data_IF_264173998123
#
_entry.id   IF_264173998123
#
_cell.length_a   1.000
_cell.length_b   1.000
_cell.length_c   1.000
_cell.angle_alpha   90.00
_cell.angle_beta   90.00
_cell.angle_gamma   90.00
#
_symmetry.space_group_name_H-M   'P 1'
#
loop_
_entity.id
_entity.type
_entity.pdbx_description
1 polymer ?
#
# COMPACT_ATOMS: atom_id res chain seq x y z
N UNK A 1 -27.83 3.30 -18.66
CA UNK A 1 -27.25 3.70 -17.42
C UNK A 1 -25.95 3.65 -17.96
N UNK A 2 -24.92 4.85 -18.00
CA UNK A 2 -23.92 4.63 -18.70
C UNK A 2 -22.84 4.53 -17.76
N UNK A 3 -22.13 3.52 -17.85
CA UNK A 3 -20.97 3.01 -16.79
C UNK A 3 -19.74 3.69 -16.91
N UNK A 4 -19.54 4.61 -16.14
CA UNK A 4 -17.88 5.33 -15.90
C UNK A 4 -16.96 5.18 -16.35
N UNK A 5 -16.16 5.60 -17.28
CA UNK A 5 -15.18 5.18 -18.18
C UNK A 5 -13.84 4.14 -18.06
N UNK A 6 -13.93 4.63 -16.46
CA UNK A 6 -13.03 3.64 -15.60
C UNK A 6 -13.09 2.61 -15.11
N UNK A 7 -14.30 2.12 -15.24
CA UNK A 7 -14.48 1.01 -14.58
C UNK A 7 -14.34 -0.88 -15.10
N UNK A 8 -14.16 -0.77 -16.69
CA UNK A 8 -14.61 -2.18 -16.85
C UNK A 8 -13.48 -2.87 -16.47
N UNK A 9 -11.92 -2.13 -16.41
CA UNK A 9 -10.76 -3.37 -16.04
C UNK A 9 -11.45 -3.78 -14.53
N UNK A 10 -11.47 -2.92 -13.82
CA UNK A 10 -12.13 -3.35 -12.56
C UNK A 10 -12.73 -4.20 -12.24
N UNK A 11 -13.80 -4.17 -12.97
CA UNK A 11 -14.61 -5.22 -13.23
C UNK A 11 -14.74 -6.14 -13.69
N UNK A 12 -14.12 -6.78 -14.64
CA UNK A 12 -13.65 -8.02 -14.85
C UNK A 12 -12.54 -8.53 -13.96
N UNK A 13 -11.81 -7.42 -13.00
CA UNK A 13 -10.68 -8.01 -12.09
C UNK A 13 -11.79 -8.47 -10.95
N UNK A 14 -12.74 -8.09 -10.72
CA UNK A 14 -13.97 -8.24 -9.41
C UNK A 14 -14.44 -9.13 -9.92
N UNK A 15 -14.46 -10.09 -11.29
CA UNK A 15 -15.14 -11.52 -11.57
C UNK A 15 -14.29 -12.55 -11.81
N UNK A 16 -12.64 -11.86 -11.69
CA UNK A 16 -11.62 -12.89 -12.26
C UNK A 16 -11.78 -14.38 -11.71
N UNK A 17 -11.85 -14.05 -9.91
CA UNK A 17 -11.73 -15.51 -9.12
C UNK A 17 -13.09 -16.35 -9.80
N UNK A 18 -13.98 -16.14 -10.69
CA UNK A 18 -15.50 -17.00 -10.73
C UNK A 18 -14.77 -17.25 -12.57
N UNK A 19 -14.08 -17.27 -12.92
CA UNK A 19 -13.83 -17.40 -14.04
C UNK A 19 -13.28 -18.84 -14.73
N UNK A 20 -13.79 -19.33 -15.54
CA UNK A 20 -12.72 -20.78 -16.44
C UNK A 20 -11.54 -20.47 -16.70
N UNK A 21 -10.38 -21.59 -16.99
CA UNK A 21 -9.75 -21.13 -18.01
C UNK A 21 -9.53 -20.60 -18.96
N UNK A 22 -10.39 -20.53 -19.96
CA UNK A 22 -10.70 -19.66 -20.87
C UNK A 22 -11.41 -18.36 -20.65
N UNK A 23 -12.18 -18.01 -19.99
CA UNK A 23 -12.89 -17.21 -19.32
C UNK A 23 -11.24 -16.17 -19.10
N UNK A 24 -10.29 -16.82 -17.91
CA UNK A 24 -9.12 -16.04 -17.80
C UNK A 24 -8.44 -15.50 -19.07
N UNK A 25 -8.22 -16.36 -20.16
CA UNK A 25 -7.30 -15.77 -21.32
C UNK A 25 -8.19 -15.02 -21.56
N UNK A 26 -9.30 -14.54 -21.70
CA UNK A 26 -10.18 -13.25 -22.31
C UNK A 26 -9.72 -12.48 -21.16
N UNK A 27 -10.14 -12.47 -20.08
CA UNK A 27 -9.78 -11.60 -19.06
C UNK A 27 -8.71 -10.74 -19.08
N UNK A 28 -8.20 -11.57 -19.23
CA UNK A 28 -6.38 -11.29 -19.36
C UNK A 28 -5.84 -10.72 -20.12
N UNK A 29 -6.41 -11.01 -21.38
CA UNK A 29 -6.36 -10.10 -22.84
C UNK A 29 -6.93 -8.61 -23.16
N UNK A 30 -8.12 -8.53 -22.18
CA UNK A 30 -8.55 -7.20 -22.00
C UNK A 30 -8.07 -6.41 -20.68
N UNK A 31 -7.18 -6.99 -20.32
CA UNK A 31 -6.89 -6.35 -18.98
C UNK A 31 -5.92 -5.54 -19.04
N UNK A 32 -4.44 -6.33 -19.88
CA UNK A 32 -3.57 -6.07 -19.77
C UNK A 32 -3.03 -5.38 -21.82
N UNK A 33 -4.30 -5.42 -22.40
CA UNK A 33 -4.17 -4.68 -23.89
C UNK A 33 -4.42 -3.33 -23.49
N UNK A 34 -2.88 -2.89 -23.94
CA UNK A 34 -2.81 -1.08 -23.99
C UNK A 34 -3.36 -0.44 -25.24
N UNK A 35 -3.47 -1.15 -26.58
CA UNK A 35 -3.17 -0.89 -28.37
C UNK A 35 -4.72 -0.42 -28.49
N UNK A 36 -5.06 0.22 -29.15
CA UNK A 36 -6.22 0.09 -30.03
C UNK A 36 -5.87 -0.71 -31.09
N UNK A 37 -7.47 -1.82 -31.67
CA UNK A 37 -7.16 -2.65 -32.61
C UNK A 37 -8.77 -2.93 -33.09
N UNK A 38 -8.66 -3.94 -34.11
CA UNK A 38 -10.33 -4.45 -34.22
C UNK A 38 -10.50 -5.69 -33.16
N UNK A 39 -11.22 -4.39 -32.31
CA UNK A 39 -11.97 -5.84 -31.20
C UNK A 39 -13.76 -6.38 -31.68
N UNK A 40 -13.25 -6.52 -32.96
CA UNK A 40 -14.87 -7.68 -33.42
C UNK A 40 -14.22 -8.86 -32.47
N UNK A 41 -16.03 -9.62 -32.54
CA UNK A 41 -15.77 -10.10 -32.29
C UNK A 41 -15.32 -11.88 -33.05
N UNK A 42 -14.95 -11.81 -34.07
CA UNK A 42 -14.40 -12.46 -35.46
C UNK A 42 -12.94 -12.45 -35.32
N UNK A 43 -12.42 -11.16 -35.02
CA UNK A 43 -11.08 -11.06 -34.98
C UNK A 43 -10.74 -11.68 -33.22
N UNK A 44 -11.02 -10.50 -32.72
CA UNK A 44 -10.84 -11.53 -30.94
C UNK A 44 -10.56 -12.80 -30.32
N UNK A 45 -11.69 -13.43 -31.75
CA UNK A 45 -11.92 -15.20 -31.30
C UNK A 45 -11.14 -15.80 -31.96
N UNK A 46 -10.31 -15.23 -33.24
CA UNK A 46 -9.33 -15.67 -33.96
C UNK A 46 -8.39 -15.39 -33.01
N UNK A 47 -7.43 -14.65 -32.83
CA UNK A 47 -6.49 -13.85 -32.08
C UNK A 47 -6.80 -14.77 -30.43
N UNK A 48 -7.16 -15.11 -29.80
CA UNK A 48 -7.25 -16.22 -28.40
C UNK A 48 -7.86 -17.30 -28.74
N UNK A 49 -7.93 -17.94 -30.12
CA UNK A 49 -8.30 -19.45 -30.18
C UNK A 49 -9.51 -19.70 -29.28
N UNK A 50 -10.65 -18.70 -28.80
CA UNK A 50 -11.64 -18.78 -28.56
C UNK A 50 -13.02 -18.92 -29.38
N UNK A 51 -14.16 -19.25 -29.38
CA UNK A 51 -15.16 -18.95 -30.06
C UNK A 51 -16.36 -17.95 -29.31
N UNK A 52 -16.66 -17.15 -30.74
CA UNK A 52 -17.42 -15.78 -30.55
C UNK A 52 -18.59 -16.17 -29.46
N UNK A 53 -18.68 -17.57 -29.26
CA UNK A 53 -19.93 -17.75 -28.41
C UNK A 53 -19.17 -17.37 -26.59
N UNK A 54 -18.38 -17.70 -26.69
CA UNK A 54 -16.82 -17.78 -25.81
C UNK A 54 -17.19 -16.00 -25.14
N UNK A 55 -16.75 -15.38 -26.11
CA UNK A 55 -16.47 -14.24 -26.29
C UNK A 55 -18.05 -13.47 -25.37
N UNK A 56 -19.16 -13.99 -25.62
CA UNK A 56 -20.33 -13.20 -25.24
C UNK A 56 -20.90 -13.77 -24.05
N UNK A 57 -20.70 -15.26 -24.05
CA UNK A 57 -20.91 -15.44 -22.18
C UNK A 57 -19.86 -14.60 -21.29
N UNK A 58 -18.30 -14.80 -21.57
CA UNK A 58 -17.85 -13.79 -20.81
C UNK A 58 -18.23 -12.30 -20.93
N UNK A 59 -18.53 -12.22 -21.57
CA UNK A 59 -19.31 -10.39 -21.39
C UNK A 59 -20.20 -10.53 -20.85
N UNK A 60 -21.07 -11.59 -20.39
CA UNK A 60 -22.83 -11.29 -20.14
C UNK A 60 -22.43 -11.88 -18.48
N UNK A 61 -21.03 -13.04 -17.92
CA UNK A 61 -20.72 -13.18 -16.76
C UNK A 61 -20.12 -11.97 -16.28
N UNK A 62 -19.64 -10.44 -16.97
CA UNK A 62 -19.35 -9.97 -16.49
C UNK A 62 -20.00 -8.36 -15.92
N UNK A 63 -21.75 -9.18 -16.58
CA UNK A 63 -23.03 -8.18 -16.52
C UNK A 63 -23.04 -7.61 -17.30
N UNK A 64 -23.26 -7.66 -19.06
CA UNK A 64 -22.93 -7.13 -20.11
C UNK A 64 -24.06 -7.99 -20.67
N UNK A 65 -25.39 -7.58 -21.72
CA UNK A 65 -26.66 -8.10 -21.92
C UNK A 65 -25.48 -8.91 -23.52
N UNK A 66 -23.93 -8.45 -23.70
CA UNK A 66 -23.44 -9.69 -25.01
C UNK A 66 -22.17 -8.78 -24.76
N UNK A 67 -20.96 -9.47 -26.20
CA UNK A 67 -19.82 -8.98 -26.39
C UNK A 67 -19.91 -7.95 -27.14
N UNK A 68 -21.07 -6.93 -27.74
CA UNK A 68 -21.10 -5.89 -28.63
C UNK A 68 -21.06 -4.92 -27.56
N UNK A 69 -22.01 -4.91 -26.35
CA UNK A 69 -22.10 -3.79 -25.49
C UNK A 69 -20.91 -3.83 -24.85
N UNK A 70 -19.87 -5.46 -24.26
CA UNK A 70 -18.86 -4.86 -23.51
C UNK A 70 -17.74 -4.20 -24.18
N UNK A 71 -17.66 -4.43 -25.44
CA UNK A 71 -16.68 -3.98 -26.80
C UNK A 71 -17.02 -2.18 -26.50
N UNK A 72 -17.93 -1.95 -26.61
CA UNK A 72 -18.35 -0.44 -27.11
C UNK A 72 -18.21 -0.09 -25.40
N UNK A 73 -17.97 -0.02 -24.37
CA UNK A 73 -17.90 0.20 -23.10
C UNK A 73 -16.63 0.46 -22.75
N UNK A 74 -15.91 -1.24 -23.38
CA UNK A 74 -14.34 -1.23 -23.57
C UNK A 74 -13.43 -0.23 -24.15
N UNK A 75 -14.42 0.04 -25.63
CA UNK A 75 -13.83 1.13 -26.14
C UNK A 75 -14.00 2.34 -25.77
N UNK A 76 -14.98 2.48 -25.24
CA UNK A 76 -14.97 4.04 -24.29
C UNK A 76 -13.60 4.29 -23.11
N UNK A 77 -13.41 3.07 -22.72
CA UNK A 77 -12.24 3.15 -21.46
C UNK A 77 -11.05 3.38 -22.22
N UNK A 78 -10.65 3.23 -23.12
CA UNK A 78 -9.42 3.21 -24.03
C UNK A 78 -9.23 5.21 -24.22
N UNK A 79 -10.19 5.52 -24.68
CA UNK A 79 -10.03 6.99 -25.51
C UNK A 79 -9.98 7.73 -24.70
N UNK A 80 -9.29 8.60 -24.46
CA UNK A 80 -9.05 9.91 -23.90
C UNK A 80 -10.19 10.32 -23.99
N UNK A 81 -11.16 10.46 -22.52
CA UNK A 81 -12.14 10.92 -21.92
C UNK A 81 -12.19 13.12 -22.54
N UNK A 82 -12.85 13.64 -22.61
CA UNK A 82 -13.25 15.03 -22.40
C UNK A 82 -12.97 15.00 -21.03
N UNK A 83 -12.35 15.95 -20.56
CA UNK A 83 -12.21 16.31 -18.72
C UNK A 83 -13.72 16.71 -18.60
N UNK A 84 -14.91 15.71 -18.24
CA UNK A 84 -15.64 16.09 -17.63
C UNK A 84 -15.58 17.33 -16.74
N UNK A 85 -15.32 18.25 -16.42
CA UNK A 85 -15.89 18.78 -15.33
C UNK A 85 -17.08 18.87 -14.71
N UNK A 86 -17.01 17.40 -13.90
CA UNK A 86 -18.18 16.82 -13.02
C UNK A 86 -17.56 17.36 -11.64
N UNK A 87 -18.34 18.50 -10.74
CA UNK A 87 -17.93 18.66 -9.48
C UNK A 87 -18.57 17.26 -8.86
N UNK A 88 -18.12 15.90 -9.13
CA UNK A 88 -18.26 15.44 -8.19
C UNK A 88 -16.89 14.90 -6.97
N UNK A 89 -17.89 14.96 -5.81
CA UNK A 89 -17.21 14.97 -4.10
C UNK A 89 -16.07 14.03 -4.28
N UNK A 90 -16.68 12.69 -5.37
CA UNK A 90 -15.92 11.33 -5.36
C UNK A 90 -14.71 11.36 -6.16
N UNK A 91 -14.14 12.22 -6.91
CA UNK A 91 -13.24 12.87 -8.19
C UNK A 91 -12.49 13.36 -7.68
N UNK A 92 -12.82 14.64 -6.16
CA UNK A 92 -12.14 15.51 -6.07
C UNK A 92 -11.17 14.48 -4.69
N UNK A 93 -11.81 13.20 -4.32
CA UNK A 93 -10.92 12.80 -2.96
C UNK A 93 -9.91 11.84 -4.21
N UNK A 94 -9.93 11.17 -4.73
CA UNK A 94 -9.38 10.41 -6.26
C UNK A 94 -8.32 11.27 -6.42
N UNK A 95 -8.02 12.50 -6.96
CA UNK A 95 -7.70 13.42 -7.01
C UNK A 95 -6.44 13.87 -5.89
N UNK A 96 -6.85 13.68 -5.18
CA UNK A 96 -6.24 13.93 -3.56
C UNK A 96 -5.53 13.11 -3.51
N UNK A 97 -5.73 11.89 -3.47
CA UNK A 97 -4.75 10.50 -3.19
C UNK A 97 -3.67 10.27 -4.26
N UNK A 98 -4.40 11.06 -5.36
CA UNK A 98 -2.92 11.03 -6.65
C UNK A 98 -2.25 11.77 -6.52
N UNK A 99 -2.57 13.05 -5.78
CA UNK A 99 -1.35 14.32 -5.73
C UNK A 99 -0.69 13.75 -4.33
N UNK A 100 -1.29 12.81 -3.07
CA UNK A 100 -0.36 12.36 -2.21
C UNK A 100 0.42 11.29 -2.65
N UNK A 101 0.24 10.10 -3.76
CA UNK A 101 0.97 9.23 -4.02
C UNK A 101 1.84 10.57 -4.90
N UNK A 102 2.18 11.31 -5.65
CA UNK A 102 3.07 11.89 -6.47
C UNK A 102 4.01 12.64 -5.15
N UNK A 103 3.16 13.34 -4.47
CA UNK A 103 4.26 14.15 -3.11
C UNK A 103 5.20 12.83 -2.34
N UNK A 104 4.70 11.86 -1.80
CA UNK A 104 5.16 10.88 -1.68
C UNK A 104 6.25 9.99 -2.53
N UNK A 105 6.23 10.06 -3.68
CA UNK A 105 7.08 9.27 -4.47
C UNK A 105 8.33 10.61 -4.49
N UNK A 106 8.11 11.72 -4.41
CA UNK A 106 9.02 12.94 -4.58
C UNK A 106 10.01 13.19 -3.01
N UNK A 107 9.26 12.72 -2.26
CA UNK A 107 10.17 12.88 -1.11
C UNK A 107 10.97 11.69 -0.56
N UNK A 108 10.40 10.57 -0.83
CA UNK A 108 11.09 9.21 -0.80
C UNK A 108 12.80 9.24 -1.32
N UNK A 109 14.04 9.10 -0.71
CA UNK A 109 15.24 8.88 -0.92
C UNK A 109 15.67 7.38 -0.61
N UNK A 110 15.97 6.92 -2.02
CA UNK A 110 16.40 5.56 -2.38
C UNK A 110 17.38 5.33 -1.02
N UNK A 111 18.44 6.13 -0.75
CA UNK A 111 19.49 6.04 0.00
C UNK A 111 18.95 5.72 1.60
N UNK A 112 18.14 6.38 2.19
CA UNK A 112 17.67 6.37 2.88
C UNK A 112 16.66 5.20 3.33
N UNK A 113 15.68 5.35 2.55
CA UNK A 113 15.28 3.45 2.41
C UNK A 113 16.19 2.36 2.91
N UNK A 114 17.02 2.69 2.05
CA UNK A 114 18.04 1.36 2.22
C UNK A 114 18.72 1.86 3.34
N UNK A 115 19.00 2.73 3.76
CA UNK A 115 19.59 2.78 5.59
C UNK A 115 18.96 2.51 6.71
N UNK A 116 17.18 2.45 6.51
CA UNK A 116 16.40 1.99 7.03
C UNK A 116 16.26 0.34 7.47
N UNK A 117 15.97 0.22 5.76
CA UNK A 117 15.82 -1.30 5.98
C UNK A 117 16.97 -2.30 6.29
N UNK A 118 18.49 -1.59 6.65
CA UNK A 118 19.86 -2.52 6.65
C UNK A 118 19.61 -2.62 8.39
N UNK A 119 19.35 -1.06 9.07
CA UNK A 119 18.47 -1.39 10.47
C UNK A 119 17.71 -1.98 11.00
N UNK A 120 16.30 -2.31 10.12
CA UNK A 120 15.69 -3.32 10.24
C UNK A 120 16.12 -4.84 10.29
N UNK A 121 17.17 -5.42 9.35
CA UNK A 121 18.21 -6.39 9.55
C UNK A 121 18.88 -6.44 10.72
N UNK A 122 19.79 -5.60 10.72
CA UNK A 122 20.92 -5.53 11.84
C UNK A 122 20.27 -5.74 13.14
N UNK A 123 19.22 -4.82 13.72
CA UNK A 123 18.69 -4.70 14.99
C UNK A 123 18.03 -5.80 15.31
N UNK A 124 18.63 -6.42 16.94
CA UNK A 124 17.80 -8.06 17.07
C UNK A 124 16.47 -7.25 17.91
N UNK A 125 15.93 -6.31 17.65
CA UNK A 125 14.23 -5.93 18.05
C UNK A 125 13.97 -4.22 17.72
N UNK A 126 12.94 -4.59 17.28
CA UNK A 126 12.43 -3.23 16.44
C UNK A 126 10.96 -3.00 17.25
N UNK A 127 10.74 -2.03 18.06
CA UNK A 127 9.84 -0.93 18.75
C UNK A 127 9.37 -0.08 17.58
N UNK A 128 7.99 -0.04 17.61
CA UNK A 128 7.30 0.79 16.71
C UNK A 128 6.08 1.91 17.94
N UNK A 129 6.71 3.20 18.22
CA UNK A 129 5.26 3.73 18.86
C UNK A 129 4.30 4.58 18.01
N UNK A 130 3.54 4.31 18.02
CA UNK A 130 2.11 5.31 17.73
C UNK A 130 1.05 5.67 18.25
N UNK A 131 0.57 6.97 18.57
CA UNK A 131 -1.09 7.05 19.09
C UNK A 131 -1.91 6.96 18.43
N UNK A 132 -3.12 6.86 18.70
CA UNK A 132 -4.54 7.04 17.31
C UNK A 132 -4.05 6.37 15.94
N UNK A 133 -4.66 7.18 14.76
CA UNK A 133 -4.32 6.62 13.59
C UNK A 133 -2.85 6.30 13.17
N UNK A 134 -1.97 6.79 14.04
CA UNK A 134 -0.60 6.32 13.87
C UNK A 134 0.15 4.92 14.85
N UNK A 135 -1.12 5.14 16.25
CA UNK A 135 -0.84 3.47 16.11
C UNK A 135 -1.67 2.10 15.40
N UNK A 136 -2.46 2.60 15.07
CA UNK A 136 -2.70 1.56 13.67
C UNK A 136 -2.13 1.52 12.69
N UNK A 137 -1.11 2.32 12.75
CA UNK A 137 0.26 1.89 11.41
C UNK A 137 1.02 1.14 12.45
N UNK A 138 1.73 1.68 13.46
CA UNK A 138 2.07 0.96 13.79
C UNK A 138 2.07 -0.85 14.41
N UNK A 139 0.63 -0.82 14.66
CA UNK A 139 0.01 -2.48 14.48
C UNK A 139 0.31 -3.04 13.17
N UNK A 140 0.16 -2.42 12.13
CA UNK A 140 -0.35 -2.81 10.78
C UNK A 140 1.24 -3.20 10.22
N UNK A 141 2.26 -2.42 10.24
CA UNK A 141 3.93 -2.46 10.57
C UNK A 141 4.50 -4.17 11.43
N UNK A 142 3.72 -3.88 12.40
CA UNK A 142 4.00 -5.16 13.41
C UNK A 142 3.63 -6.43 12.50
N UNK A 143 2.18 -6.29 12.11
CA UNK A 143 1.32 -7.52 11.51
C UNK A 143 1.90 -8.09 10.48
N UNK A 144 2.59 -7.26 9.65
CA UNK A 144 2.87 -7.42 8.20
C UNK A 144 4.93 -8.39 8.18
N UNK A 145 5.08 -7.13 9.40
CA UNK A 145 6.77 -7.64 9.07
C UNK A 145 6.91 -8.95 9.81
N UNK A 146 6.18 -9.16 11.05
CA UNK A 146 6.51 -10.09 11.56
C UNK A 146 6.62 -11.26 10.84
N UNK A 147 5.11 -11.51 10.55
CA UNK A 147 5.11 -12.84 9.05
C UNK A 147 6.34 -12.67 8.09
N UNK A 148 7.15 -11.82 8.18
CA UNK A 148 8.18 -12.28 7.14
C UNK A 148 9.34 -12.39 8.17
N UNK A 149 9.78 -12.41 9.41
CA UNK A 149 10.70 -12.50 10.49
C UNK A 149 11.09 -11.58 11.23
N UNK A 150 10.46 -10.57 11.21
CA UNK A 150 11.06 -9.31 11.74
C UNK A 150 10.42 -9.27 13.29
N UNK A 151 11.54 -9.69 14.24
CA UNK A 151 11.29 -9.22 15.57
C UNK A 151 10.69 -7.91 16.01
N UNK A 152 9.46 -7.77 15.81
CA UNK A 152 8.95 -6.15 15.89
C UNK A 152 7.60 -6.45 16.86
N UNK A 153 7.86 -5.55 17.95
CA UNK A 153 6.29 -4.72 18.73
C UNK A 153 5.71 -3.11 18.33
N UNK A 154 4.92 -3.59 18.51
CA UNK A 154 4.03 -2.21 18.55
C UNK A 154 3.21 -1.79 20.02
N UNK A 155 3.78 -0.19 20.07
CA UNK A 155 3.27 -0.05 21.30
C UNK A 155 2.64 1.29 21.19
N UNK A 156 1.42 1.05 21.60
CA UNK A 156 0.22 2.37 21.41
C UNK A 156 -0.21 2.83 22.86
N UNK A 157 0.01 1.99 23.38
CA UNK A 157 -0.23 2.53 25.17
C UNK A 157 1.36 3.83 25.59
N UNK A 158 1.05 5.32 26.28
CA UNK A 158 2.37 5.83 26.61
C UNK A 158 2.62 5.29 27.49
N UNK A 159 1.87 4.54 28.64
CA UNK A 159 2.77 4.44 29.68
C UNK A 159 3.86 2.89 29.35
N UNK A 160 3.08 2.45 28.80
CA UNK A 160 4.27 1.07 27.88
C UNK A 160 5.30 2.19 27.31
N UNK A 161 5.01 3.29 26.73
CA UNK A 161 5.89 3.53 25.79
C UNK A 161 7.43 4.26 26.62
N UNK A 162 6.52 5.06 27.83
CA UNK A 162 7.97 5.43 29.09
C UNK A 162 8.37 4.51 29.35
N UNK A 163 8.25 3.20 29.85
CA UNK A 163 9.00 1.99 30.89
C UNK A 163 9.89 1.32 29.79
N UNK A 164 9.06 1.36 28.52
CA UNK A 164 9.97 0.51 27.47
C UNK A 164 11.36 1.33 27.04
N UNK A 165 11.51 2.44 26.44
CA UNK A 165 12.34 2.92 26.45
C UNK A 165 13.14 3.82 27.20
N UNK A 166 13.25 3.41 28.58
CA UNK A 166 14.61 3.31 29.82
C UNK A 166 14.88 1.97 30.09
N UNK A 167 14.91 1.20 29.05
CA UNK A 167 15.42 -0.19 29.57
C UNK A 167 15.72 -0.91 28.15
N UNK A 168 15.39 0.25 27.35
CA UNK A 168 16.38 -0.39 25.60
C UNK A 168 17.64 -0.04 25.19
N UNK A 169 18.60 -0.72 24.55
CA UNK A 169 19.96 -0.89 24.24
C UNK A 169 20.21 -0.75 22.71
N UNK A 170 21.73 -0.58 22.87
CA UNK A 170 22.22 -0.22 20.88
C UNK A 170 21.50 -1.32 20.06
N UNK A 171 20.91 -2.81 20.59
CA UNK A 171 20.68 -3.76 19.65
C UNK A 171 19.13 -3.44 19.17
N UNK A 172 18.62 -2.32 20.05
CA UNK A 172 17.43 -1.91 19.41
C UNK A 172 16.82 -0.82 18.33
N UNK A 173 15.97 -0.93 17.73
CA UNK A 173 15.40 0.23 16.97
C UNK A 173 14.00 0.97 17.26
N UNK A 174 14.07 2.30 17.58
CA UNK A 174 12.61 2.61 17.87
C UNK A 174 12.57 3.66 16.82
N UNK A 175 11.34 3.19 16.33
CA UNK A 175 10.45 3.84 15.81
C UNK A 175 8.86 4.74 16.14
N UNK A 176 9.12 6.27 16.15
CA UNK A 176 8.26 6.26 16.37
C UNK A 176 7.61 7.54 15.23
N UNK A 177 6.20 7.02 15.26
CA UNK A 177 5.19 7.69 14.28
C UNK A 177 4.39 8.87 14.90
N UNK A 178 4.84 9.83 14.36
CA UNK A 178 3.69 11.29 14.70
C UNK A 178 3.58 12.33 13.54
N UNK A 179 2.45 12.58 12.99
CA UNK A 179 2.57 13.02 11.72
C UNK A 179 2.42 14.45 12.27
N UNK A 180 2.40 14.81 12.77
CA UNK A 180 2.35 16.55 13.78
C UNK A 180 4.17 16.44 14.11
N UNK A 181 4.82 15.39 14.26
CA UNK A 181 6.61 15.69 14.77
C UNK A 181 6.37 16.00 16.13
N UNK A 182 4.89 16.51 16.98
CA UNK A 182 4.70 17.04 18.24
C UNK A 182 4.09 16.09 19.01
N UNK A 183 3.62 14.60 18.74
CA UNK A 183 3.31 14.29 20.07
C UNK A 183 4.13 13.67 21.05
N UNK A 184 3.72 14.38 22.52
CA UNK A 184 4.79 14.19 23.93
C UNK A 184 4.75 12.83 24.13
N UNK A 185 4.04 12.04 23.65
CA UNK A 185 4.41 10.73 24.14
C UNK A 185 5.31 9.86 23.24
N UNK A 186 5.36 10.40 22.39
CA UNK A 186 6.23 9.71 21.03
C UNK A 186 7.61 10.36 21.51
N UNK A 187 7.62 11.67 21.34
CA UNK A 187 8.75 12.59 21.02
C UNK A 187 9.37 12.30 22.48
N UNK A 188 9.03 12.08 23.94
CA UNK A 188 9.64 12.10 24.85
C UNK A 188 10.18 10.33 25.23
N UNK A 189 9.92 9.63 24.42
CA UNK A 189 9.97 8.27 24.73
C UNK A 189 11.17 8.41 23.71
N UNK A 190 10.88 8.54 22.19
CA UNK A 190 12.40 8.47 21.72
C UNK A 190 13.50 9.25 22.06
N UNK A 191 13.45 10.29 22.76
CA UNK A 191 14.52 11.18 23.82
C UNK A 191 14.82 10.01 24.59
N UNK A 192 14.32 9.40 25.75
CA UNK A 192 14.64 8.87 26.39
C UNK A 192 15.22 7.37 25.80
N UNK A 193 14.57 6.67 24.92
CA UNK A 193 15.52 5.66 24.06
C UNK A 193 16.76 5.94 23.22
N UNK A 194 16.76 6.86 22.90
CA UNK A 194 18.05 7.62 22.39
C UNK A 194 18.99 8.11 24.03
N UNK A 195 18.67 8.47 24.80
CA UNK A 195 19.69 8.40 25.43
C UNK A 195 20.25 7.23 26.92
N UNK A 196 19.32 6.51 26.48
CA UNK A 196 20.04 4.90 26.83
C UNK A 196 20.06 4.00 25.21
N UNK A 197 20.86 4.88 24.37
CA UNK A 197 21.28 3.85 23.16
C UNK A 197 20.70 3.18 21.84
N UNK A 198 19.34 3.37 22.43
CA UNK A 198 18.90 2.28 21.27
C UNK A 198 18.85 3.62 20.07
N UNK A 199 19.06 2.59 18.82
CA UNK A 199 18.55 3.49 17.35
C UNK A 199 17.59 3.90 17.45
N UNK A 200 17.34 5.50 16.94
CA UNK A 200 15.81 5.66 17.37
C UNK A 200 15.82 6.30 15.53
N UNK A 201 14.20 6.64 15.13
CA UNK A 201 13.64 6.52 13.83
C UNK A 201 12.64 7.32 14.20
N UNK A 202 12.51 8.51 13.09
CA UNK A 202 11.18 9.69 13.68
C UNK A 202 10.41 9.61 12.30
N UNK A 203 9.29 9.09 11.90
CA UNK A 203 8.71 8.99 10.68
C UNK A 203 7.61 10.30 10.61
N UNK A 204 7.56 11.45 10.17
CA UNK A 204 6.88 12.24 10.30
C UNK A 204 6.23 13.20 9.63
N UNK A 205 5.16 13.75 9.13
CA UNK A 205 4.98 15.06 7.72
C UNK A 205 6.02 16.30 7.78
N UNK A 206 6.37 16.31 8.85
CA UNK A 206 6.81 18.02 9.15
C UNK A 206 8.34 17.72 9.53
N UNK A 207 9.38 18.60 8.81
CA UNK A 207 10.56 18.76 9.10
C UNK A 207 11.10 20.01 9.86
N UNK A 208 11.64 19.40 11.14
CA UNK A 208 12.29 20.09 12.20
C UNK A 208 13.96 19.65 12.54
N UNK A 209 14.33 20.40 12.51
CA UNK A 209 15.99 20.59 12.48
C UNK A 209 16.14 19.78 14.15
N UNK A 210 15.41 20.39 15.13
CA UNK A 210 15.27 19.92 16.57
C UNK A 210 15.22 18.56 16.57
N UNK A 211 14.53 17.78 15.61
CA UNK A 211 14.89 16.58 15.99
C UNK A 211 16.02 15.59 15.71
N UNK A 212 16.83 16.55 15.17
CA UNK A 212 18.42 15.88 15.14
C UNK A 212 18.88 15.68 16.63
N UNK A 213 18.70 16.44 17.68
CA UNK A 213 18.69 16.31 19.25
C UNK A 213 18.66 15.20 19.93
N UNK A 214 17.85 14.16 19.22
CA UNK A 214 16.96 12.83 19.84
C UNK A 214 16.63 11.67 18.94
N UNK A 215 16.91 12.09 17.65
CA UNK A 215 16.74 10.86 16.26
C UNK A 215 17.93 11.25 15.52
N UNK A 216 18.13 9.40 15.70
CA UNK A 216 19.29 9.13 14.59
C UNK A 216 19.01 9.09 13.13
N UNK A 217 17.77 9.26 12.85
CA UNK A 217 16.89 9.23 11.43
C UNK A 217 15.70 9.96 11.40
N UNK A 218 15.41 10.49 10.46
CA UNK A 218 13.87 11.28 10.57
C UNK A 218 13.56 11.06 8.73
N UNK A 219 12.40 9.98 9.07
CA UNK A 219 11.78 9.67 7.61
C UNK A 219 10.56 10.99 7.01
N UNK A 220 10.69 11.39 6.62
CA UNK A 220 9.55 12.51 6.04
C UNK A 220 8.73 11.59 5.11
N UNK A 221 7.30 11.72 5.69
CA UNK A 221 6.25 11.73 4.45
C UNK A 221 5.44 12.66 4.03
N UNK A 222 4.19 12.17 2.86
CA UNK A 222 3.78 13.57 2.68
C UNK A 222 2.72 14.26 3.22
N UNK A 223 2.73 15.70 3.62
CA UNK A 223 1.89 16.38 4.31
C UNK A 223 0.31 16.39 3.66
N UNK A 224 -0.71 15.93 4.20
CA UNK A 224 -1.87 16.48 3.91
C UNK A 224 -2.65 17.94 4.44
N UNK A 225 -1.84 19.03 5.45
CA UNK A 225 -2.34 19.83 5.32
C UNK A 225 -2.78 20.50 3.91
N UNK A 226 -2.02 20.56 2.78
CA UNK A 226 -2.15 21.67 1.65
C UNK A 226 -2.94 21.31 0.65
N UNK A 227 -3.83 20.16 0.82
CA UNK A 227 -4.50 19.38 0.17
C UNK A 227 -5.69 19.82 0.31
N UNK A 228 -6.45 20.12 -0.40
CA UNK A 228 -7.98 20.91 -1.04
C UNK A 228 -9.17 20.06 -0.32
N UNK A 229 -8.60 18.74 -0.01
CA UNK A 229 -9.77 17.76 0.92
C UNK A 229 -8.98 16.57 1.66
N UNK A 230 -7.74 16.95 2.00
CA UNK A 230 -6.75 16.62 3.23
C UNK A 230 -6.78 15.98 4.55
N UNK A 231 -8.45 16.89 5.24
CA UNK A 231 -9.25 16.37 6.14
C UNK A 231 -9.87 15.72 6.02
N UNK A 232 -10.36 15.03 5.00
CA UNK A 232 -11.23 13.88 4.09
C UNK A 232 -10.90 12.18 4.73
N UNK A 233 -9.76 12.56 3.80
CA UNK A 233 -8.96 11.24 3.66
C UNK A 233 -8.31 10.90 4.98
N UNK A 234 -8.24 9.44 5.02
CA UNK A 234 -7.54 8.67 6.41
C UNK A 234 -5.96 9.19 6.10
N UNK A 235 -6.09 9.58 7.41
CA UNK A 235 -4.41 10.22 8.43
C UNK A 235 -3.37 9.14 7.88
N UNK A 236 -3.67 7.93 7.75
CA UNK A 236 -2.38 6.60 7.87
C UNK A 236 -2.35 6.63 6.37
N UNK A 237 -2.92 6.90 5.19
CA UNK A 237 -2.65 6.43 4.07
C UNK A 237 -1.19 7.03 3.57
N UNK A 238 -0.38 8.52 3.86
CA UNK A 238 0.92 8.84 3.18
C UNK A 238 1.86 7.93 4.09
N UNK A 239 1.34 7.24 5.56
CA UNK A 239 2.30 6.74 6.12
C UNK A 239 2.65 5.14 5.52
N UNK A 240 1.49 4.52 5.18
CA UNK A 240 0.92 3.34 4.96
C UNK A 240 1.74 3.12 3.74
N UNK A 241 2.31 4.12 2.83
CA UNK A 241 2.67 4.14 1.33
C UNK A 241 4.52 3.59 1.65
N UNK A 242 4.87 4.64 2.26
CA UNK A 242 5.72 4.43 3.28
C UNK A 242 6.01 3.13 3.71
N UNK A 243 5.38 2.81 4.68
CA UNK A 243 5.35 1.13 5.00
C UNK A 243 5.41 0.49 4.10
N UNK A 244 5.06 0.15 2.86
CA UNK A 244 4.55 -0.48 1.71
C UNK A 244 6.52 -0.28 1.50
N UNK A 245 6.91 0.67 1.07
CA UNK A 245 8.32 0.87 0.63
C UNK A 245 9.18 0.01 1.32
N UNK A 246 9.18 0.12 2.38
CA UNK A 246 10.26 -0.41 3.53
C UNK A 246 9.53 -1.65 3.53
N UNK A 247 8.60 -2.60 3.51
CA UNK A 247 8.14 -4.07 3.51
C UNK A 247 8.88 -4.17 2.34
N UNK A 248 8.96 -3.60 1.13
CA UNK A 248 9.31 -4.39 -0.04
C UNK A 248 11.11 -4.24 -0.08
N UNK A 249 11.35 -3.32 0.21
CA UNK A 249 12.54 -3.24 0.30
C UNK A 249 12.98 -4.39 1.20
N UNK A 250 12.85 -4.63 2.45
CA UNK A 250 12.99 -5.32 3.63
C UNK A 250 12.95 -6.71 2.86
N UNK A 251 11.47 -7.07 2.12
CA UNK A 251 11.48 -8.79 1.85
C UNK A 251 12.61 -8.61 0.89
N UNK A 252 13.35 -8.46 -0.45
CA UNK A 252 13.71 -8.45 -0.91
C UNK A 252 15.19 -8.61 -0.31
N UNK A 253 15.81 -8.51 1.20
CA UNK A 253 16.76 -9.13 1.35
C UNK A 253 16.64 -10.58 2.10
N UNK A 254 17.04 -11.75 1.08
CA UNK A 254 16.86 -13.01 1.50
C UNK A 254 15.47 -13.15 1.38
N UNK A 255 14.82 -13.03 0.14
CA UNK A 255 13.05 -13.03 -0.06
C UNK A 255 12.77 -14.09 -0.73
N UNK A 256 13.81 -15.36 -0.50
CA UNK A 256 13.04 -16.97 -0.85
C UNK A 256 12.89 -17.33 0.80
N UNK A 257 13.68 -16.86 1.82
CA UNK A 257 13.32 -17.38 3.19
C UNK A 257 12.41 -16.80 3.90
N UNK A 258 11.93 -15.52 3.43
CA UNK A 258 10.67 -14.41 4.12
C UNK A 258 9.79 -14.75 3.26
N UNK A 259 9.54 -14.93 1.98
CA UNK A 259 8.21 -15.29 1.35
C UNK A 259 8.44 -16.97 1.78
N UNK A 260 8.81 -17.90 2.35
CA UNK A 260 8.43 -19.19 2.95
C UNK A 260 7.87 -18.98 4.41
N UNK A 261 8.39 -18.23 4.97
CA UNK A 261 7.79 -17.87 6.15
C UNK A 261 6.50 -16.92 6.18
N UNK A 262 6.35 -16.54 5.27
CA UNK A 262 4.84 -15.63 5.21
C UNK A 262 3.91 -16.72 4.73
N UNK A 263 4.24 -17.60 4.10
CA UNK A 263 3.47 -18.63 3.24
C UNK A 263 3.45 -19.84 4.69
N UNK A 264 4.26 -20.02 5.31
CA UNK A 264 4.10 -21.03 6.77
C UNK A 264 2.93 -20.30 7.63
N UNK A 265 2.93 -18.82 7.61
CA UNK A 265 2.15 -18.12 8.70
C UNK A 265 0.86 -18.32 7.98
N UNK A 266 0.21 -18.01 6.84
CA UNK A 266 -1.01 -18.51 6.16
C UNK A 266 -0.97 -19.87 5.86
N UNK A 267 -0.90 -20.69 5.83
CA UNK A 267 -0.90 -22.33 5.85
C UNK A 267 -1.15 -22.26 7.47
N UNK A 268 -1.02 -21.98 8.43
CA UNK A 268 -0.91 -21.94 10.24
C UNK A 268 -2.73 -21.14 10.27
N UNK A 269 -2.72 -20.15 9.64
CA UNK A 269 -3.90 -19.56 9.80
C UNK A 269 -5.13 -20.41 9.24
N UNK A 270 -4.98 -21.19 8.05
CA UNK A 270 -6.32 -21.50 6.98
C UNK A 270 -5.74 -23.06 7.22
N UNK A 271 -5.95 -23.83 8.26
CA UNK A 271 -5.05 -25.54 8.13
C UNK A 271 -6.08 -26.22 7.54
N UNK A 272 -7.55 -25.91 7.06
CA UNK A 272 -8.00 -26.53 5.69
C UNK A 272 -7.98 -26.27 4.81
N UNK A 273 -7.39 -25.42 4.07
CA UNK A 273 -6.86 -25.59 3.09
C UNK A 273 -5.32 -26.29 2.08
N UNK A 274 -5.18 -27.10 3.34
CA UNK A 274 -4.35 -28.31 2.91
C UNK A 274 -5.14 -29.75 2.87
N UNK A 275 -5.47 -29.84 1.94
CA UNK A 275 -5.73 -31.44 1.55
C UNK A 275 -5.35 -31.85 0.14
#
# INVERSE_FOLDING_TARGET
MSLNKHKIIPLIESYYHTFTPLERTIADFFIHNTEEQDFSSRNISGLLYVSEASLSRFAQKCGFHGYREFIYEYKQSLAPGPEENIPNFEVSEFNTYQELLNKSNALLDKAQITRITNLLVSKSRVYVYGRGSSGLVAQEMKLRFMRIGLNIEAVTDSHIMKVNSVILDENCLVIGISVSGQTDDIISSLKAAHQHGAYTLLMTARQDKSYQEFCDETLIFASMEHLEYGNIISPQFPILLVLDVLYAHYLQIDRSKKEALHEYTIQTLQPHLIK
#
